data_IF_863078274674
#
_entry.id   IF_863078274674
#
_cell.length_a   1.000
_cell.length_b   1.000
_cell.length_c   1.000
_cell.angle_alpha   90.00
_cell.angle_beta   90.00
_cell.angle_gamma   90.00
#
_symmetry.space_group_name_H-M   'P 1'
#
loop_
_entity.id
_entity.type
_entity.pdbx_description
1 polymer ?
#
# COMPACT_ATOMS: atom_id res chain seq x y z
N UNK A 1 6.47 12.71 28.59
CA UNK A 1 6.67 11.74 27.72
C UNK A 1 6.79 11.64 26.32
N UNK A 2 5.99 12.28 25.84
CA UNK A 2 6.30 12.51 24.39
C UNK A 2 7.35 13.00 23.60
N UNK A 3 8.26 13.77 24.52
CA UNK A 3 9.38 15.21 23.91
C UNK A 3 10.65 13.90 24.02
N UNK A 4 10.52 12.51 25.19
CA UNK A 4 11.92 11.99 24.97
C UNK A 4 11.77 10.88 23.90
N UNK A 5 10.16 10.70 23.20
CA UNK A 5 10.17 9.80 21.88
C UNK A 5 10.90 10.45 20.91
N UNK A 6 10.33 11.65 20.72
CA UNK A 6 10.64 12.63 19.72
C UNK A 6 12.08 12.62 19.45
N UNK A 7 13.33 12.84 21.15
CA UNK A 7 14.35 13.07 20.89
C UNK A 7 15.52 11.66 20.74
N UNK A 8 14.71 10.19 21.25
CA UNK A 8 14.95 9.12 20.84
C UNK A 8 14.48 8.72 19.49
N UNK A 9 13.77 8.82 18.68
CA UNK A 9 13.50 9.05 17.51
C UNK A 9 14.81 9.95 16.57
N UNK A 10 14.59 10.66 16.76
CA UNK A 10 15.34 12.07 16.25
C UNK A 10 16.90 11.32 16.11
N UNK A 11 17.19 10.93 17.65
CA UNK A 11 19.08 10.55 18.10
C UNK A 11 19.35 8.94 17.18
N UNK A 12 18.34 8.02 16.79
CA UNK A 12 18.22 7.03 16.05
C UNK A 12 18.05 7.13 14.33
N UNK A 13 18.02 8.37 14.06
CA UNK A 13 17.60 8.83 12.43
C UNK A 13 19.42 9.15 11.90
N UNK A 14 20.17 9.98 13.29
CA UNK A 14 21.32 11.06 13.14
C UNK A 14 22.12 9.44 13.06
N UNK A 15 22.08 8.43 14.24
CA UNK A 15 23.01 7.46 14.08
C UNK A 15 23.26 6.68 12.58
N UNK A 16 22.46 6.46 12.08
CA UNK A 16 21.86 5.20 10.98
C UNK A 16 22.38 5.81 9.43
N UNK A 17 22.91 7.00 9.29
CA UNK A 17 23.05 7.53 8.13
C UNK A 17 24.00 6.71 7.40
N UNK A 18 25.12 6.48 7.86
CA UNK A 18 25.94 5.42 7.51
C UNK A 18 25.39 3.97 7.14
N UNK A 19 24.57 3.36 7.17
CA UNK A 19 24.36 2.02 7.14
C UNK A 19 23.59 1.79 5.60
N UNK A 20 24.39 0.74 5.42
CA UNK A 20 24.27 0.53 3.57
C UNK A 20 22.91 -0.84 3.51
N UNK A 21 22.22 -0.22 2.47
CA UNK A 21 20.46 -0.83 2.44
C UNK A 21 21.26 -2.61 1.87
N UNK A 22 21.48 -3.21 1.81
CA UNK A 22 21.41 -4.44 1.08
C UNK A 22 20.42 -4.82 0.16
N UNK A 23 19.11 -4.15 0.67
CA UNK A 23 17.81 -4.36 -0.10
C UNK A 23 16.84 -3.07 0.11
N UNK A 24 16.88 -2.32 -0.81
CA UNK A 24 15.87 -1.56 -0.74
C UNK A 24 14.24 -1.24 -1.79
N UNK A 25 13.35 -1.41 -0.81
CA UNK A 25 12.07 -1.20 -1.77
C UNK A 25 11.08 -0.47 -1.36
N UNK A 26 10.69 0.36 -2.56
CA UNK A 26 9.67 1.32 -2.82
C UNK A 26 8.47 0.56 -2.92
N UNK A 27 7.15 0.88 -2.07
CA UNK A 27 5.63 0.94 -3.01
C UNK A 27 5.42 2.11 -2.78
N UNK A 28 5.25 2.42 -3.91
CA UNK A 28 4.14 3.60 -4.21
C UNK A 28 2.70 3.27 -4.22
N UNK A 29 1.63 4.06 -3.67
CA UNK A 29 0.29 3.42 -3.50
C UNK A 29 -0.23 4.99 -3.49
N UNK A 30 -1.36 5.55 -4.71
CA UNK A 30 -2.03 6.38 -5.20
C UNK A 30 -3.18 6.62 -4.20
N UNK A 31 -3.14 7.85 -4.13
CA UNK A 31 -4.26 8.00 -3.13
C UNK A 31 -5.83 8.37 -3.51
N UNK A 32 -6.54 7.42 -2.86
CA UNK A 32 -7.72 7.63 -3.14
C UNK A 32 -7.99 7.36 -5.15
N UNK A 33 -7.60 6.69 -5.61
CA UNK A 33 -6.78 6.77 -7.51
C UNK A 33 -8.21 6.69 -8.14
N UNK A 34 -9.40 6.47 -8.34
CA UNK A 34 -10.13 6.30 -8.82
C UNK A 34 -10.84 7.59 -8.72
N UNK A 35 -11.29 8.01 -6.73
CA UNK A 35 -11.71 9.23 -6.92
C UNK A 35 -10.79 10.33 -6.91
N UNK A 36 -9.85 10.31 -6.30
CA UNK A 36 -8.66 11.92 -7.33
C UNK A 36 -8.49 12.16 -8.70
N UNK A 37 -9.01 11.31 -9.79
CA UNK A 37 -9.06 11.30 -10.89
C UNK A 37 -10.32 11.95 -11.17
N UNK A 38 -11.46 11.44 -10.50
CA UNK A 38 -12.67 11.98 -10.72
C UNK A 38 -12.48 13.68 -10.15
N UNK A 39 -12.36 14.03 -9.29
CA UNK A 39 -11.80 15.51 -8.99
C UNK A 39 -10.69 16.20 -9.63
N UNK A 40 -9.64 15.74 -10.12
CA UNK A 40 -8.79 16.29 -10.86
C UNK A 40 -9.76 16.37 -12.68
N UNK A 41 -10.44 15.51 -12.98
CA UNK A 41 -11.23 15.97 -14.31
C UNK A 41 -11.89 16.89 -14.19
N UNK A 42 -12.73 16.58 -12.90
CA UNK A 42 -14.27 17.80 -12.58
C UNK A 42 -13.77 18.64 -11.69
N UNK A 43 -13.38 19.73 -11.61
CA UNK A 43 -13.07 20.63 -10.50
C UNK A 43 -14.23 21.54 -9.63
N UNK A 44 -15.56 20.78 -10.10
CA UNK A 44 -16.52 21.17 -9.27
C UNK A 44 -16.61 20.19 -8.06
N UNK A 45 -16.47 18.66 -8.17
CA UNK A 45 -16.08 18.01 -7.16
C UNK A 45 -14.64 18.00 -6.19
N UNK A 46 -13.90 18.83 -6.50
CA UNK A 46 -12.61 19.05 -5.55
C UNK A 46 -13.30 19.39 -4.54
N UNK A 47 -12.95 19.05 -3.11
CA UNK A 47 -13.44 19.17 -1.27
C UNK A 47 -14.71 18.48 -1.53
N UNK A 48 -15.20 17.89 -2.20
CA UNK A 48 -16.21 17.04 -2.33
C UNK A 48 -16.55 15.51 -1.87
N UNK A 49 -17.40 15.02 -0.46
CA UNK A 49 -17.24 13.74 -0.58
C UNK A 49 -17.87 12.70 -1.89
N UNK A 50 -17.04 12.40 -2.32
CA UNK A 50 -17.55 11.58 -3.68
C UNK A 50 -17.58 10.10 -3.36
N UNK A 51 -17.84 9.38 -4.48
CA UNK A 51 -17.53 7.96 -4.20
C UNK A 51 -18.14 7.37 -5.34
N UNK A 52 -16.90 6.17 -5.80
CA UNK A 52 -17.02 5.12 -7.25
C UNK A 52 -17.99 4.30 -7.30
N UNK A 53 -19.09 3.83 -8.09
CA UNK A 53 -19.82 2.43 -8.36
C UNK A 53 -19.30 2.49 -9.33
N UNK A 54 -19.57 0.71 -10.22
CA UNK A 54 -19.50 0.42 -11.45
C UNK A 54 -20.96 0.87 -12.39
N UNK A 55 -20.71 1.89 -12.37
CA UNK A 55 -21.52 2.44 -13.62
C UNK A 55 -22.27 3.40 -12.78
N UNK A 56 -23.62 3.55 -13.68
CA UNK A 56 -25.09 4.66 -12.96
C UNK A 56 -25.89 3.68 -12.10
N UNK A 57 -26.14 2.57 -12.37
CA UNK A 57 -26.50 1.57 -11.84
C UNK A 57 -26.04 0.74 -10.62
N UNK A 58 -24.85 0.91 -10.11
CA UNK A 58 -23.84 0.51 -9.12
C UNK A 58 -24.40 1.14 -7.72
N UNK A 59 -24.56 -0.31 -6.78
CA UNK A 59 -25.16 0.14 -5.46
C UNK A 59 -24.11 0.16 -4.29
N UNK A 60 -22.75 -0.32 -4.50
CA UNK A 60 -21.74 -0.25 -4.04
C UNK A 60 -20.18 0.03 -4.17
N UNK A 61 -20.21 1.15 -3.21
CA UNK A 61 -18.88 1.97 -3.55
C UNK A 61 -17.06 0.91 -3.70
N UNK A 62 -16.72 1.10 -4.44
CA UNK A 62 -15.56 0.44 -5.19
C UNK A 62 -14.25 1.47 -4.20
N UNK A 63 -14.68 3.07 -4.99
CA UNK A 63 -13.49 3.84 -3.75
C UNK A 63 -14.17 4.95 -3.50
N UNK A 64 -13.88 5.52 -2.30
CA UNK A 64 -14.46 7.00 -2.33
C UNK A 64 -13.10 8.33 -2.00
N UNK A 65 -13.61 9.39 -2.04
CA UNK A 65 -12.38 10.36 -1.41
C UNK A 65 -12.13 10.77 0.07
N UNK A 66 -11.02 11.29 0.03
CA UNK A 66 -11.12 11.41 1.48
C UNK A 66 -12.12 12.56 2.27
N UNK A 67 -12.58 13.44 2.00
CA UNK A 67 -13.68 13.75 1.94
C UNK A 67 -14.81 13.01 2.23
N UNK A 68 -15.07 12.01 1.81
CA UNK A 68 -16.12 10.75 2.09
C UNK A 68 -15.72 10.34 2.95
N UNK A 69 -14.60 9.78 3.13
CA UNK A 69 -13.39 8.62 4.54
C UNK A 69 -14.23 9.84 5.76
N UNK A 70 -13.54 10.88 5.69
CA UNK A 70 -13.88 11.52 6.80
C UNK A 70 -15.64 11.55 7.55
N UNK A 71 -16.62 11.74 6.35
CA UNK A 71 -17.98 11.21 7.29
C UNK A 71 -18.13 9.11 7.77
N UNK A 72 -16.72 8.46 7.53
CA UNK A 72 -16.89 7.23 7.39
C UNK A 72 -17.23 6.25 6.68
N UNK A 73 -17.23 6.46 5.46
CA UNK A 73 -17.74 6.19 4.06
C UNK A 73 -16.15 5.31 3.46
N UNK A 74 -16.83 3.81 3.35
CA UNK A 74 -15.75 3.13 2.99
C UNK A 74 -15.90 2.60 1.96
N UNK A 75 -14.68 2.06 1.22
CA UNK A 75 -14.77 0.59 0.18
C UNK A 75 -15.85 -0.63 0.59
N UNK A 76 -16.59 -1.13 -0.20
CA UNK A 76 -17.54 -1.92 -0.03
C UNK A 76 -18.72 -1.62 0.59
N UNK A 77 -19.23 -0.28 1.05
CA UNK A 77 -19.96 0.10 1.61
C UNK A 77 -20.98 0.47 0.83
N UNK A 78 -22.82 0.06 0.48
CA UNK A 78 -23.81 1.19 -0.05
C UNK A 78 -23.62 2.02 -0.10
N UNK A 79 -24.31 2.50 -1.19
CA UNK A 79 -24.65 3.90 -1.68
C UNK A 79 -25.63 4.52 -0.91
N UNK A 80 -26.69 3.80 -0.10
CA UNK A 80 -27.72 4.28 0.42
C UNK A 80 -27.28 4.53 1.96
N UNK A 81 -26.73 3.37 2.56
CA UNK A 81 -25.94 3.68 3.75
C UNK A 81 -24.61 5.13 3.94
N UNK A 82 -24.29 5.27 2.59
CA UNK A 82 -23.57 6.73 2.41
C UNK A 82 -23.89 7.67 2.62
N UNK A 83 -25.33 7.84 1.89
CA UNK A 83 -26.05 9.12 2.03
C UNK A 83 -26.99 9.15 3.07
N UNK A 84 -26.59 8.00 4.02
CA UNK A 84 -27.30 8.62 5.59
C UNK A 84 -26.35 8.74 6.26
N UNK A 85 -24.93 8.72 5.75
CA UNK A 85 -23.52 9.06 6.99
C UNK A 85 -23.51 10.79 6.27
N UNK A 86 -23.37 10.85 4.97
CA UNK A 86 -23.54 11.90 4.86
C UNK A 86 -24.70 12.59 3.22
N UNK A 87 -25.12 13.43 3.52
CA UNK A 87 -26.41 13.78 2.66
C UNK A 87 -25.83 14.47 1.68
N UNK A 88 -24.85 14.83 1.67
CA UNK A 88 -24.11 15.46 0.38
C UNK A 88 -23.20 14.66 -0.64
N UNK A 89 -23.58 13.27 -0.15
CA UNK A 89 -22.67 12.20 -0.64
C UNK A 89 -22.69 12.61 -2.34
N UNK A 90 -22.10 12.44 -3.21
CA UNK A 90 -21.48 12.50 -4.27
C UNK A 90 -21.42 11.00 -5.17
N UNK A 91 -22.58 10.38 -5.68
CA UNK A 91 -21.81 9.28 -6.65
C UNK A 91 -21.70 9.57 -8.15
N UNK A 92 -20.31 8.66 -8.30
CA UNK A 92 -20.00 8.55 -9.62
C UNK A 92 -19.71 7.69 -10.32
N UNK A 93 -20.21 7.39 -11.70
CA UNK A 93 -19.82 5.67 -12.39
C UNK A 93 -18.54 6.19 -12.68
N UNK A 94 -17.50 4.76 -12.72
CA UNK A 94 -16.37 4.16 -12.87
C UNK A 94 -16.42 4.86 -14.06
N UNK A 95 -14.88 5.16 -14.53
CA UNK A 95 -14.28 5.30 -15.58
C UNK A 95 -13.07 4.72 -16.22
N UNK A 96 -13.16 3.32 -15.93
CA UNK A 96 -12.26 2.44 -16.30
C UNK A 96 -10.67 2.68 -17.67
N UNK A 97 -11.22 3.04 -18.61
CA UNK A 97 -10.41 3.80 -19.45
C UNK A 97 -9.07 5.20 -19.40
N UNK A 98 -10.19 6.23 -18.62
CA UNK A 98 -9.36 6.82 -18.12
C UNK A 98 -8.18 6.75 -16.70
N UNK A 99 -8.98 5.68 -16.25
CA UNK A 99 -8.18 5.50 -14.93
C UNK A 99 -7.04 4.38 -15.30
N UNK A 100 -7.04 3.58 -16.15
CA UNK A 100 -5.94 2.73 -17.13
C UNK A 100 -5.21 3.79 -17.74
N UNK A 101 -5.60 4.63 -18.27
CA UNK A 101 -4.31 5.73 -18.97
C UNK A 101 -3.23 6.50 -18.30
N UNK A 102 -3.89 7.08 -17.01
CA UNK A 102 -3.37 7.68 -16.08
C UNK A 102 -2.52 7.15 -15.03
N UNK A 103 -2.86 5.61 -14.89
CA UNK A 103 -1.86 4.23 -14.23
C UNK A 103 -0.89 4.03 -14.91
N UNK A 104 -1.20 3.65 -16.67
CA UNK A 104 0.44 3.14 -17.00
C UNK A 104 1.11 4.07 -18.03
N UNK A 105 0.85 5.76 -17.61
CA UNK A 105 1.54 7.16 -17.72
C UNK A 105 2.53 6.86 -16.64
N UNK A 106 1.91 6.56 -15.13
CA UNK A 106 2.95 6.19 -13.93
C UNK A 106 3.62 5.19 -14.11
N UNK A 107 3.38 4.20 -14.57
CA UNK A 107 3.89 2.90 -14.39
C UNK A 107 5.17 2.91 -15.28
N UNK A 108 4.97 4.25 -16.77
CA UNK A 108 5.78 3.88 -17.30
C UNK A 108 7.24 4.93 -16.95
N UNK A 109 6.63 5.83 -15.83
CA UNK A 109 7.75 6.88 -15.46
C UNK A 109 8.32 6.02 -14.43
N UNK A 110 7.81 5.05 -13.75
CA UNK A 110 8.59 4.59 -12.61
C UNK A 110 9.84 3.82 -13.42
N UNK A 111 9.24 3.14 -14.20
CA UNK A 111 10.56 2.30 -15.27
C UNK A 111 11.91 3.06 -15.18
N UNK A 112 11.49 4.46 -15.06
CA UNK A 112 13.04 5.57 -15.38
C UNK A 112 13.63 5.32 -14.00
N UNK A 113 13.27 4.90 -13.15
CA UNK A 113 14.41 5.05 -11.61
C UNK A 113 15.09 3.60 -11.54
N UNK A 114 14.13 2.74 -12.31
CA UNK A 114 14.49 1.30 -12.16
C UNK A 114 13.47 0.05 -13.00
N UNK A 115 14.61 -0.71 -13.73
CA UNK A 115 14.15 -1.86 -14.87
C UNK A 115 13.15 -2.69 -13.95
N UNK A 116 13.38 -2.83 -11.77
CA UNK A 116 12.92 -3.55 -11.24
C UNK A 116 11.51 -3.01 -10.55
N UNK A 117 10.84 -3.15 -11.72
CA UNK A 117 8.74 -2.74 -11.22
C UNK A 117 8.03 -3.63 -11.46
N UNK A 118 7.41 -4.04 -10.16
CA UNK A 118 6.41 -5.02 -10.25
C UNK A 118 4.98 -3.88 -9.91
N UNK A 119 3.86 -3.85 -11.41
CA UNK A 119 2.79 -3.52 -11.25
C UNK A 119 2.15 -4.15 -10.19
N UNK A 120 1.63 -4.12 -8.95
CA UNK A 120 0.52 -4.63 -8.37
C UNK A 120 -0.24 -4.74 -8.34
N UNK A 121 -0.97 -3.18 -8.72
CA UNK A 121 -2.38 -3.01 -9.53
C UNK A 121 -2.22 -1.94 -10.10
N UNK A 122 -3.58 -1.40 -10.45
CA UNK A 122 -3.56 -0.24 -11.19
C UNK A 122 -3.05 0.99 -10.54
N UNK A 123 -3.07 1.09 -9.45
CA UNK A 123 -2.86 2.32 -8.01
C UNK A 123 -1.81 1.68 -7.19
N UNK A 124 -0.70 0.65 -7.74
CA UNK A 124 -0.08 0.37 -6.74
C UNK A 124 0.95 -0.56 -7.67
N UNK A 125 2.30 0.25 -7.47
CA UNK A 125 3.92 -0.57 -7.49
C UNK A 125 5.01 -0.23 -6.67
N UNK A 126 5.65 -1.74 -6.84
CA UNK A 126 6.63 -2.09 -5.84
C UNK A 126 7.71 -1.84 -6.97
N UNK A 127 8.96 -1.25 -6.47
CA UNK A 127 9.72 -0.72 -7.15
C UNK A 127 11.44 -1.59 -6.27
N UNK A 128 12.30 -1.74 -6.89
CA UNK A 128 13.67 -2.43 -6.29
C UNK A 128 14.24 -1.36 -6.55
N UNK A 129 15.07 -0.57 -5.67
CA UNK A 129 15.98 0.45 -5.84
C UNK A 129 17.44 0.74 -5.26
N UNK A 130 17.49 -1.26 -5.11
CA UNK A 130 18.83 -0.97 -4.40
C UNK A 130 19.96 -1.30 -4.96
N UNK A 131 19.69 -1.58 -6.57
CA UNK A 131 21.31 -1.37 -7.35
C UNK A 131 21.19 -0.23 -7.80
N UNK A 132 20.03 1.18 -7.63
CA UNK A 132 20.05 2.68 -8.34
C UNK A 132 20.67 3.52 -7.01
N UNK A 133 21.29 3.05 -6.04
CA UNK A 133 21.99 3.70 -4.38
C UNK A 133 22.81 4.27 -5.49
N UNK A 134 23.43 4.15 -6.14
CA UNK A 134 24.59 4.79 -6.86
C UNK A 134 24.60 6.05 -8.00
N UNK A 135 23.52 5.75 -8.48
CA UNK A 135 22.89 6.89 -9.48
C UNK A 135 22.02 7.97 -8.69
N UNK A 136 21.15 7.54 -8.21
CA UNK A 136 20.20 8.50 -7.69
C UNK A 136 19.82 9.07 -5.90
N UNK A 137 21.61 8.47 -5.98
CA UNK A 137 21.87 8.81 -4.05
C UNK A 137 21.11 7.88 -2.90
N UNK A 138 21.06 7.89 -1.26
CA UNK A 138 20.18 7.50 -0.28
C UNK A 138 18.90 6.96 -0.93
N UNK A 139 18.60 5.79 -0.62
CA UNK A 139 17.35 5.27 -0.99
C UNK A 139 15.85 6.32 -0.55
N UNK A 140 16.13 7.08 0.73
CA UNK A 140 14.70 8.01 1.27
C UNK A 140 14.93 9.36 0.28
N UNK A 141 16.15 9.57 -0.63
CA UNK A 141 15.89 10.63 -1.49
C UNK A 141 15.15 10.06 -2.50
N UNK A 142 15.88 8.79 -3.38
CA UNK A 142 14.77 8.17 -4.44
C UNK A 142 13.19 7.96 -4.22
N UNK A 143 13.19 7.47 -2.99
CA UNK A 143 11.63 7.56 -2.48
C UNK A 143 11.39 9.12 -2.72
N UNK A 144 11.50 10.09 -2.27
CA UNK A 144 11.29 11.64 -2.60
C UNK A 144 11.26 11.58 -4.43
N UNK A 145 12.38 11.62 -4.76
CA UNK A 145 12.07 12.15 -5.97
C UNK A 145 11.05 11.14 -6.79
N UNK A 146 10.72 9.74 -6.81
CA UNK A 146 9.95 8.90 -6.73
C UNK A 146 8.49 9.66 -6.82
N UNK A 147 8.03 10.24 -5.49
CA UNK A 147 6.80 10.75 -5.14
C UNK A 147 6.78 12.06 -6.15
N UNK A 148 7.57 13.09 -6.09
CA UNK A 148 7.61 14.17 -6.75
C UNK A 148 7.27 13.90 -8.36
N UNK A 149 8.32 12.71 -8.69
CA UNK A 149 7.78 12.90 -10.07
C UNK A 149 6.43 11.50 -10.90
N UNK A 150 5.96 11.20 -9.65
CA UNK A 150 4.57 10.59 -9.82
C UNK A 150 3.86 11.67 -9.72
N UNK A 151 3.83 12.97 -8.78
CA UNK A 151 2.38 13.77 -8.81
C UNK A 151 2.99 15.05 -10.30
N UNK A 152 3.98 15.03 -10.69
CA UNK A 152 4.35 15.49 -11.90
C UNK A 152 3.57 15.10 -13.19
N UNK A 153 4.23 13.63 -13.39
CA UNK A 153 3.57 12.57 -14.54
C UNK A 153 1.84 12.67 -14.52
N UNK A 154 1.07 12.78 -12.69
CA UNK A 154 -0.19 12.46 -13.27
C UNK A 154 -0.89 13.80 -13.11
N UNK A 155 -0.31 14.67 -13.22
CA UNK A 155 -1.06 16.14 -12.87
C UNK A 155 -1.66 16.40 -11.53
N UNK A 156 -0.56 16.30 -10.75
CA UNK A 156 -0.79 16.43 -9.44
C UNK A 156 -1.21 15.77 -8.61
N UNK A 157 -1.45 14.29 -9.06
CA UNK A 157 -1.83 13.46 -8.35
C UNK A 157 -1.15 12.90 -7.18
N UNK A 158 -1.74 12.51 -5.99
CA UNK A 158 -0.94 12.34 -4.62
C UNK A 158 -0.88 10.58 -4.45
N UNK A 159 0.51 10.50 -4.25
CA UNK A 159 0.64 8.99 -3.87
C UNK A 159 1.07 9.23 -2.41
N UNK A 160 0.65 8.45 -1.65
CA UNK A 160 2.07 8.01 -0.20
C UNK A 160 2.74 6.43 -0.55
N UNK A 161 3.97 7.13 0.08
CA UNK A 161 5.02 5.99 -0.40
C UNK A 161 6.16 5.39 1.25
N UNK A 162 6.27 4.12 1.00
CA UNK A 162 6.69 3.36 1.91
C UNK A 162 7.86 2.49 1.26
N UNK A 163 9.09 2.59 2.23
CA UNK A 163 10.39 2.68 1.86
C UNK A 163 10.95 1.46 2.73
N UNK A 164 11.10 0.36 2.44
CA UNK A 164 11.82 -0.59 3.61
C UNK A 164 12.88 -1.79 2.70
N UNK A 165 13.41 -2.57 3.42
CA UNK A 165 13.75 -3.67 3.30
C UNK A 165 13.45 -5.02 2.48
N UNK A 166 11.97 -4.95 2.66
CA UNK A 166 11.00 -5.79 1.92
C UNK A 166 9.69 -5.38 1.59
N UNK A 167 9.10 -6.22 0.63
CA UNK A 167 8.00 -5.91 -0.06
C UNK A 167 6.89 -5.59 1.08
N UNK A 168 6.41 -6.56 2.05
CA UNK A 168 5.65 -6.52 3.35
C UNK A 168 5.61 -5.41 4.02
N UNK A 169 6.65 -4.95 4.25
CA UNK A 169 6.99 -3.89 5.26
C UNK A 169 7.13 -2.35 4.69
N UNK A 170 6.92 -2.22 2.94
CA UNK A 170 7.07 -1.08 2.13
C UNK A 170 6.02 -1.12 2.43
N UNK A 171 5.02 -2.39 1.97
CA UNK A 171 3.32 -1.74 2.35
C UNK A 171 2.63 -1.58 3.32
N UNK A 172 3.06 -2.14 4.36
CA UNK A 172 2.82 -1.37 5.85
C UNK A 172 3.23 0.22 5.54
N UNK A 173 4.35 0.24 5.61
CA UNK A 173 5.12 1.88 5.56
C UNK A 173 3.77 2.92 4.97
N UNK A 174 3.59 2.86 3.64
CA UNK A 174 3.02 3.37 2.85
C UNK A 174 1.68 3.52 3.29
N UNK A 175 1.14 2.91 4.05
CA UNK A 175 -0.15 3.18 4.62
C UNK A 175 -0.23 4.07 6.26
N UNK A 176 1.02 3.94 6.72
CA UNK A 176 0.84 4.69 8.01
C UNK A 176 0.42 5.96 7.73
N UNK A 177 1.18 7.14 6.88
CA UNK A 177 0.68 8.00 6.99
C UNK A 177 0.00 8.45 5.49
N UNK A 178 -0.91 8.06 5.22
CA UNK A 178 -2.08 8.40 4.50
C UNK A 178 -2.59 9.56 4.45
N UNK A 179 -2.76 10.55 3.89
CA UNK A 179 -2.44 10.81 2.64
C UNK A 179 -1.24 11.21 2.23
N UNK A 180 -0.52 11.20 0.95
CA UNK A 180 0.59 12.13 0.93
C UNK A 180 1.88 11.88 1.43
N UNK A 181 1.91 10.46 2.39
CA UNK A 181 2.86 10.47 3.40
C UNK A 181 4.13 9.80 2.48
N UNK A 182 5.22 9.97 3.23
CA UNK A 182 6.38 8.89 2.92
C UNK A 182 7.16 8.59 3.94
N UNK A 183 6.98 7.31 4.14
CA UNK A 183 7.28 6.40 5.71
C UNK A 183 8.70 5.57 5.15
N UNK A 184 9.34 5.58 6.23
CA UNK A 184 10.87 4.83 5.84
C UNK A 184 11.04 4.22 7.04
N UNK A 185 10.54 2.51 6.78
CA UNK A 185 11.27 1.85 7.91
C UNK A 185 12.36 0.97 7.61
N UNK A 186 13.45 1.38 8.11
CA UNK A 186 14.93 0.63 7.76
C UNK A 186 14.70 -0.90 7.72
N UNK A 187 15.91 -1.47 7.24
CA UNK A 187 15.62 -2.78 7.14
C UNK A 187 15.93 -3.22 8.26
N UNK A 188 16.63 -3.02 9.53
CA UNK A 188 17.56 -3.11 10.73
C UNK A 188 16.45 -2.37 11.92
N UNK A 189 15.28 -1.95 11.28
CA UNK A 189 14.34 -1.72 12.32
C UNK A 189 12.92 -2.00 11.81
N UNK A 190 12.62 -3.25 11.10
CA UNK A 190 11.75 -3.84 10.45
C UNK A 190 10.99 -4.32 11.52
N UNK A 191 11.77 -5.36 12.10
CA UNK A 191 11.49 -6.51 13.04
C UNK A 191 11.19 -5.78 14.65
N UNK A 192 11.37 -4.62 14.79
CA UNK A 192 11.01 -3.90 16.09
C UNK A 192 9.83 -3.18 15.56
N UNK A 193 9.66 -1.85 14.20
CA UNK A 193 8.45 -1.54 13.74
C UNK A 193 7.28 -2.38 13.79
N UNK A 194 7.54 -3.57 13.27
CA UNK A 194 6.28 -4.37 13.31
C UNK A 194 5.92 -5.22 14.60
N UNK A 195 6.81 -5.25 15.33
CA UNK A 195 6.48 -6.15 17.35
C UNK A 195 5.01 -6.18 17.26
N UNK A 196 4.21 -5.28 17.72
CA UNK A 196 3.26 -5.02 18.37
C UNK A 196 1.90 -4.49 17.02
N UNK A 197 2.25 -4.69 15.96
CA UNK A 197 1.35 -4.86 14.98
C UNK A 197 0.81 -6.27 15.02
N UNK A 198 -0.56 -6.02 14.56
CA UNK A 198 -1.92 -7.04 14.48
C UNK A 198 -1.47 -7.92 13.00
N UNK A 199 -1.06 -9.22 12.99
CA UNK A 199 -0.75 -10.13 11.72
C UNK A 199 -1.47 -9.65 11.00
N UNK A 200 -2.64 -9.32 10.90
CA UNK A 200 -3.92 -9.07 10.07
C UNK A 200 -3.54 -8.02 9.04
N UNK A 201 -2.88 -7.03 9.17
CA UNK A 201 -2.10 -5.63 8.57
C UNK A 201 -1.45 -5.70 7.56
N UNK A 202 -0.42 -6.94 7.78
CA UNK A 202 0.14 -7.42 6.99
C UNK A 202 -0.64 -7.87 5.48
N UNK A 203 0.15 -7.48 4.38
CA UNK A 203 -1.07 -7.93 3.10
C UNK A 203 -0.92 -9.34 2.82
N UNK A 204 -1.87 -9.92 2.49
CA UNK A 204 -2.18 -11.33 2.00
C UNK A 204 -2.49 -12.38 3.37
N UNK A 205 -2.58 -11.76 4.67
CA UNK A 205 -3.08 -12.04 5.71
C UNK A 205 -4.72 -12.15 6.18
N UNK A 206 -5.38 -12.43 5.33
CA UNK A 206 -6.77 -12.18 5.10
C UNK A 206 -7.53 -13.25 6.19
N UNK A 207 -8.61 -12.95 6.38
CA UNK A 207 -9.71 -13.94 7.74
C UNK A 207 -9.38 -15.40 7.78
N UNK A 208 -9.00 -16.04 6.95
CA UNK A 208 -8.69 -17.38 7.27
C UNK A 208 -7.40 -17.54 7.58
N UNK A 209 -6.45 -16.89 7.36
CA UNK A 209 -5.35 -16.85 7.80
C UNK A 209 -5.15 -16.35 9.34
N UNK A 210 -5.63 -15.09 9.86
CA UNK A 210 -5.65 -14.73 10.17
C UNK A 210 -6.55 -15.38 12.10
N UNK A 211 -7.03 -15.94 11.62
CA UNK A 211 -8.16 -16.94 12.30
C UNK A 211 -7.36 -18.19 12.77
N UNK A 212 -6.20 -18.88 11.86
CA UNK A 212 -5.46 -19.70 12.01
C UNK A 212 -4.34 -19.28 13.58
N UNK A 213 -3.99 -18.16 12.68
CA UNK A 213 -2.55 -17.75 13.79
C UNK A 213 -3.29 -17.32 15.00
N UNK A 214 -4.34 -16.91 15.03
CA UNK A 214 -5.29 -16.10 16.77
C UNK A 214 -5.19 -17.63 17.38
N UNK A 215 -5.99 -18.96 16.74
CA UNK A 215 -5.72 -19.97 17.63
C UNK A 215 -4.68 -20.67 18.16
N UNK A 216 -3.64 -19.94 17.56
CA UNK A 216 -2.56 -20.63 18.11
C UNK A 216 -1.50 -19.76 18.90
N UNK A 217 -2.61 -18.57 19.30
CA UNK A 217 -1.92 -17.49 20.38
C UNK A 217 -0.99 -16.60 19.31
N UNK A 218 -0.90 -15.98 17.96
CA UNK A 218 -0.36 -15.38 17.29
C UNK A 218 -1.20 -14.18 17.07
N UNK A 219 -1.68 -13.17 17.40
CA UNK A 219 -2.14 -12.15 17.45
C UNK A 219 -1.65 -11.02 17.07
N UNK A 220 -0.03 -10.45 17.42
CA UNK A 220 0.62 -9.36 16.88
C UNK A 220 1.83 -10.26 16.35
N UNK A 221 2.88 -9.52 14.97
CA UNK A 221 3.73 -10.07 14.13
C UNK A 221 4.90 -10.76 15.76
N UNK A 222 5.05 -9.57 16.46
CA UNK A 222 5.83 -10.24 17.59
C UNK A 222 5.88 -11.70 18.50
N UNK A 223 4.43 -12.21 18.06
CA UNK A 223 4.09 -13.66 18.61
C UNK A 223 4.59 -14.65 17.66
N UNK A 224 4.76 -14.19 16.48
CA UNK A 224 5.29 -15.05 15.11
C UNK A 224 6.09 -16.28 15.47
N UNK A 225 7.26 -15.92 16.34
CA UNK A 225 8.42 -16.64 16.82
C UNK A 225 8.11 -17.94 17.94
N UNK A 226 6.73 -17.91 18.06
CA UNK A 226 6.28 -18.87 18.98
C UNK A 226 5.98 -19.97 18.43
N UNK A 227 5.44 -19.73 16.98
CA UNK A 227 4.81 -20.52 16.22
C UNK A 227 5.86 -20.99 15.11
N UNK A 228 6.62 -22.58 15.77
CA UNK A 228 6.97 -23.13 14.65
C UNK A 228 6.73 -22.62 13.50
N UNK A 229 7.68 -22.97 12.15
CA UNK A 229 7.40 -22.34 10.75
C UNK A 229 6.78 -23.65 10.06
N UNK A 230 7.57 -24.79 10.73
CA UNK A 230 6.73 -25.99 10.02
C UNK A 230 5.27 -26.17 10.08
N UNK A 231 4.70 -25.62 11.22
CA UNK A 231 3.00 -26.03 11.55
C UNK A 231 2.56 -25.08 10.32
N UNK A 232 3.06 -23.77 9.71
CA UNK A 232 2.74 -22.89 8.80
C UNK A 232 3.05 -23.36 7.38
N UNK A 233 4.41 -24.40 7.19
CA UNK A 233 4.55 -24.76 5.86
C UNK A 233 3.41 -25.76 5.81
N UNK A 234 3.28 -26.90 6.64
CA UNK A 234 2.33 -27.80 6.60
C UNK A 234 0.64 -27.42 6.49
N UNK A 235 0.12 -26.23 6.62
CA UNK A 235 -1.17 -26.15 6.66
C UNK A 235 -0.91 -25.40 4.99
N UNK A 236 -0.40 -24.44 4.94
CA UNK A 236 -0.19 -23.44 3.51
C UNK A 236 1.20 -23.75 2.85
N UNK A 237 1.37 -24.43 2.34
CA UNK A 237 2.88 -24.54 1.59
C UNK A 237 3.88 -23.44 1.76
N UNK A 238 4.57 -22.70 0.88
CA UNK A 238 5.06 -21.73 0.49
C UNK A 238 5.18 -20.95 1.27
N UNK A 239 3.48 -20.53 0.90
CA UNK A 239 2.66 -19.38 1.32
C UNK A 239 3.49 -19.08 2.92
N UNK A 240 2.85 -19.99 3.45
CA UNK A 240 3.05 -19.98 5.21
C UNK A 240 4.38 -19.83 5.69
N UNK A 241 5.58 -20.62 4.88
CA UNK A 241 6.89 -19.83 5.07
C UNK A 241 6.90 -18.24 5.04
N UNK A 242 6.22 -17.78 3.65
CA UNK A 242 6.78 -16.54 3.40
C UNK A 242 6.18 -15.73 4.56
N UNK A 243 4.62 -16.12 5.68
CA UNK A 243 3.99 -15.62 6.30
C UNK A 243 4.96 -15.24 7.40
N UNK A 244 5.43 -16.31 8.06
CA UNK A 244 6.40 -15.90 9.22
C UNK A 244 7.44 -15.40 9.19
N UNK A 245 8.25 -14.68 7.71
CA UNK A 245 9.55 -14.45 7.59
C UNK A 245 8.53 -12.84 7.33
N UNK A 246 7.52 -12.58 7.13
CA UNK A 246 6.70 -11.40 6.41
C UNK A 246 6.69 -11.08 7.66
N UNK A 247 5.82 -11.62 9.07
CA UNK A 247 5.81 -11.05 10.25
C UNK A 247 7.22 -10.58 11.22
N UNK A 248 8.28 -10.78 10.95
CA UNK A 248 9.64 -10.30 11.22
C UNK A 248 10.38 -9.21 10.73
N UNK A 249 9.40 -8.60 9.16
CA UNK A 249 10.68 -7.69 8.66
C UNK A 249 11.27 -8.22 7.38
N UNK A 250 11.09 -9.74 6.92
CA UNK A 250 12.53 -10.74 5.77
C UNK A 250 11.64 -11.05 5.32
N UNK A 251 10.33 -10.17 4.78
CA UNK A 251 9.63 -10.96 3.08
C UNK A 251 10.74 -11.41 2.44
N UNK A 252 10.47 -12.56 1.93
CA UNK A 252 11.98 -13.09 0.68
C UNK A 252 11.28 -12.39 -0.70
N UNK A 253 10.20 -12.52 -0.82
CA UNK A 253 9.41 -12.37 -1.89
C UNK A 253 10.58 -11.04 -3.15
N UNK A 254 10.65 -11.68 -3.98
CA UNK A 254 11.39 -10.37 -4.60
C UNK A 254 10.45 -9.85 -5.65
N UNK A 255 10.42 -8.12 -5.81
CA UNK A 255 10.19 -7.18 -6.53
C UNK A 255 9.98 -8.19 -8.15
N UNK A 256 8.73 -8.50 -8.78
CA UNK A 256 8.49 -9.23 -10.10
C UNK A 256 8.33 -8.36 -11.37
N UNK A 257 9.33 -7.99 -12.13
CA UNK A 257 8.93 -7.42 -13.32
C UNK A 257 8.32 -8.35 -14.75
N UNK A 258 8.18 -9.52 -14.26
CA UNK A 258 7.15 -10.14 -15.22
C UNK A 258 5.97 -10.23 -14.77
N UNK A 259 4.60 -10.20 -15.44
CA UNK A 259 3.41 -10.41 -15.12
C UNK A 259 3.00 -11.99 -15.78
N UNK A 260 2.66 -13.13 -14.41
CA UNK A 260 2.65 -14.33 -15.54
C UNK A 260 0.91 -14.34 -16.02
N UNK A 261 0.81 -15.48 -17.25
CA UNK A 261 -0.50 -14.99 -17.43
C UNK A 261 -1.19 -15.96 -16.75
N UNK A 262 -2.76 -15.25 -16.61
CA UNK A 262 -3.59 -15.35 -15.63
C UNK A 262 -3.99 -17.06 -16.04
N UNK A 263 -4.49 -17.65 -14.32
CA UNK A 263 -4.54 -18.99 -14.66
C UNK A 263 -6.08 -19.38 -14.91
N UNK A 264 -6.80 -18.05 -14.63
CA UNK A 264 -8.11 -18.45 -14.45
C UNK A 264 -8.60 -16.97 -15.18
N UNK A 265 -9.73 -16.93 -15.58
CA UNK A 265 -10.48 -15.76 -15.81
C UNK A 265 -12.04 -15.46 -15.14
N UNK A 266 -12.59 -14.74 -14.62
CA UNK A 266 -13.97 -15.09 -13.73
C UNK A 266 -14.58 -13.46 -13.88
N UNK A 267 -15.82 -13.74 -14.31
CA UNK A 267 -16.60 -12.57 -14.24
C UNK A 267 -17.91 -12.51 -12.89
N UNK A 268 -17.59 -11.51 -12.20
CA UNK A 268 -18.79 -11.29 -11.24
C UNK A 268 -19.36 -10.19 -11.52
N UNK A 269 -21.01 -10.30 -11.35
CA UNK A 269 -21.39 -9.32 -11.16
C UNK A 269 -22.16 -8.95 -9.75
N UNK A 270 -21.97 -8.16 -8.92
CA UNK A 270 -22.86 -7.04 -7.41
C UNK A 270 -24.00 -7.31 -8.21
N UNK A 271 -25.48 -8.14 -7.39
CA UNK A 271 -26.72 -8.23 -7.52
C UNK A 271 -26.83 -6.65 -6.71
N UNK A 272 -28.05 -6.14 -7.48
CA UNK A 272 -28.75 -4.92 -6.68
C UNK A 272 -29.27 -5.28 -4.91
#
# INVERSE_FOLDING_TARGET
>A
MLVKREFIYNYMIQTNSNRIWNRAIILVDMNAFFASIEQLDFPELQGQPIGITNGWDGTTIITCSYEARAFGIKTGMRVREAKQLCANFIKRPSRPKRYTEISSRIMKELISFTPDVEVFSVDEAFLDITSCQKLFGNPKNIAKLVKERVRDCSDGLLCSVGLSGDKTTAKYAAKLNKPDGLTVIPPWSSREALLNIPVTELCGIAKGIGLFLSQRGVHVCGDMKKLPIGILAKRFGNLGRRIWFMAQGLDPEPVKTEVPPPKSIGHGKVMP
#
